data_IF_394844292339
#
_entry.id   IF_394844292339
#
_cell.length_a   1.000
_cell.length_b   1.000
_cell.length_c   1.000
_cell.angle_alpha   90.00
_cell.angle_beta   90.00
_cell.angle_gamma   90.00
#
_symmetry.space_group_name_H-M   'P 1'
#
loop_
_entity.id
_entity.type
_entity.pdbx_description
1 polymer ?
#
# COMPACT_ATOMS: atom_id res chain seq x y z
N UNK A 1 -8.24 0.10 29.66
CA UNK A 1 -8.33 -0.91 28.68
C UNK A 1 -6.83 -1.91 29.06
N UNK A 2 -7.55 -2.71 29.23
CA UNK A 2 -6.33 -4.46 29.63
C UNK A 2 -5.51 -4.32 28.09
N UNK A 3 -4.93 -5.06 28.04
CA UNK A 3 -3.78 -5.35 26.38
C UNK A 3 -4.94 -5.89 25.39
N UNK A 4 -5.62 -7.10 26.36
CA UNK A 4 -6.31 -7.43 24.99
C UNK A 4 -7.68 -6.75 24.64
N UNK A 5 -8.09 -5.37 25.39
CA UNK A 5 -9.39 -4.91 24.78
C UNK A 5 -8.76 -3.69 23.93
N UNK A 6 -7.36 -2.91 24.19
CA UNK A 6 -6.71 -2.75 23.06
C UNK A 6 -6.41 -2.89 21.64
N UNK A 7 -5.95 -4.56 21.72
CA UNK A 7 -5.77 -4.76 20.52
C UNK A 7 -6.99 -5.50 19.86
N UNK A 8 -8.21 -5.08 20.92
CA UNK A 8 -9.62 -5.95 20.11
C UNK A 8 -10.12 -4.39 19.47
N UNK A 9 -10.05 -2.96 19.89
CA UNK A 9 -10.47 -1.51 19.38
C UNK A 9 -9.14 -1.71 18.72
N UNK A 10 -7.96 -2.05 18.16
CA UNK A 10 -6.81 -1.84 17.25
C UNK A 10 -7.53 -2.60 16.00
N UNK A 11 -7.92 -4.10 16.25
CA UNK A 11 -8.79 -4.65 15.06
C UNK A 11 -9.73 -4.00 14.28
N UNK A 12 -10.70 -3.80 15.26
CA UNK A 12 -12.31 -3.08 14.95
C UNK A 12 -11.92 -1.28 13.96
N UNK A 13 -10.84 -1.22 14.64
CA UNK A 13 -10.40 0.41 13.83
C UNK A 13 -9.88 0.34 12.00
N UNK A 14 -8.78 -0.86 12.17
CA UNK A 14 -8.08 -1.51 11.11
C UNK A 14 -9.33 -2.02 10.22
N UNK A 15 -10.51 -2.75 10.75
CA UNK A 15 -11.66 -3.17 9.70
C UNK A 15 -12.30 -2.05 8.99
N UNK A 16 -12.55 -1.30 10.02
CA UNK A 16 -13.56 0.28 9.80
C UNK A 16 -12.09 1.29 8.41
N UNK A 17 -11.08 1.21 8.59
CA UNK A 17 -10.41 1.66 7.78
C UNK A 17 -10.17 0.86 6.72
N UNK A 18 -10.51 -0.17 6.66
CA UNK A 18 -10.69 -1.21 5.55
C UNK A 18 -11.74 -1.13 4.49
N UNK A 19 -12.74 -1.22 5.03
CA UNK A 19 -14.32 -0.25 4.32
C UNK A 19 -14.19 0.09 3.37
N UNK A 20 -13.39 1.70 3.90
CA UNK A 20 -13.57 2.91 2.84
C UNK A 20 -12.72 2.79 1.42
N UNK A 21 -11.38 2.03 0.92
CA UNK A 21 -10.64 1.66 0.14
C UNK A 21 -11.68 0.33 -0.77
N UNK A 22 -12.58 -0.46 0.45
CA UNK A 22 -13.67 -1.78 -0.59
C UNK A 22 -14.43 -0.73 -1.18
N UNK A 23 -14.91 -0.03 -0.74
CA UNK A 23 -16.34 1.12 -1.20
C UNK A 23 -15.79 1.78 -2.43
N UNK A 24 -14.60 2.45 -2.36
CA UNK A 24 -14.19 3.28 -3.29
C UNK A 24 -13.81 1.59 -4.84
N UNK A 25 -13.63 1.15 -4.29
CA UNK A 25 -13.08 -0.29 -5.46
C UNK A 25 -14.34 -0.25 -6.40
N UNK A 26 -15.36 -0.95 -5.65
CA UNK A 26 -16.41 -1.44 -5.83
C UNK A 26 -17.39 0.02 -7.00
N UNK A 27 -16.92 0.66 -6.44
CA UNK A 27 -17.45 2.01 -7.07
C UNK A 27 -16.72 2.42 -8.35
N UNK A 28 -15.67 2.34 -8.50
CA UNK A 28 -14.53 2.42 -9.67
C UNK A 28 -15.29 1.20 -10.69
N UNK A 29 -14.63 -0.37 -9.98
CA UNK A 29 -15.79 -1.31 -11.30
C UNK A 29 -17.38 -1.11 -11.74
N UNK A 30 -17.96 -0.51 -10.79
CA UNK A 30 -19.26 0.43 -11.74
C UNK A 30 -19.13 0.73 -12.59
N UNK A 31 -18.47 1.89 -12.53
CA UNK A 31 -17.98 2.83 -13.37
C UNK A 31 -17.31 2.12 -15.02
N UNK A 32 -16.08 1.28 -14.75
CA UNK A 32 -15.91 0.69 -15.54
C UNK A 32 -16.43 -0.48 -16.19
N UNK A 33 -17.66 -1.35 -15.96
CA UNK A 33 -18.02 -1.83 -16.27
C UNK A 33 -19.53 -1.17 -17.03
N UNK A 34 -19.88 -0.22 -16.42
CA UNK A 34 -20.92 0.75 -17.35
C UNK A 34 -20.50 0.99 -18.72
N UNK A 35 -19.09 1.82 -18.59
CA UNK A 35 -18.69 2.49 -19.82
C UNK A 35 -17.83 1.67 -20.63
N UNK A 36 -17.59 0.68 -20.13
CA UNK A 36 -16.33 -0.68 -20.77
C UNK A 36 -15.09 -0.40 -20.68
N UNK A 37 -14.44 0.05 -19.38
CA UNK A 37 -13.31 0.51 -18.85
C UNK A 37 -12.10 -0.69 -18.39
N UNK A 38 -10.97 -0.10 -18.26
CA UNK A 38 -10.59 -1.01 -16.82
C UNK A 38 -10.08 -0.09 -15.82
N UNK A 39 -10.04 -0.58 -14.90
CA UNK A 39 -9.42 0.02 -13.00
C UNK A 39 -8.40 0.33 -13.30
N UNK A 40 -7.65 1.45 -13.30
CA UNK A 40 -6.15 1.92 -13.03
C UNK A 40 -5.86 1.70 -11.27
N UNK A 41 -5.52 0.88 -11.05
CA UNK A 41 -4.79 0.36 -9.43
C UNK A 41 -3.37 1.54 -9.35
N UNK A 42 -2.18 1.92 -8.62
CA UNK A 42 -1.80 3.34 -7.91
C UNK A 42 -0.89 2.79 -7.12
N UNK A 43 -0.46 1.33 -6.67
CA UNK A 43 -0.14 0.29 -6.33
C UNK A 43 1.69 0.21 -6.48
N UNK A 44 3.03 0.89 -5.93
CA UNK A 44 4.08 0.98 -6.76
C UNK A 44 4.94 -0.53 -5.97
N UNK A 45 6.18 -0.44 -6.27
CA UNK A 45 6.71 -1.44 -6.15
C UNK A 45 7.08 -1.55 -4.30
N UNK A 46 7.46 -0.49 -4.10
CA UNK A 46 7.41 -0.10 -2.46
C UNK A 46 6.21 -0.64 -1.57
N UNK A 47 5.01 -0.03 -2.13
CA UNK A 47 3.97 -0.36 -1.17
C UNK A 47 3.86 -1.97 -1.64
N UNK A 48 3.80 -2.36 -3.34
CA UNK A 48 2.74 -3.88 -3.03
C UNK A 48 3.97 -5.07 -2.30
N UNK A 49 5.31 -4.37 -2.36
CA UNK A 49 6.39 -5.50 -1.49
C UNK A 49 5.96 -5.45 -0.16
N UNK A 50 5.56 -4.77 0.21
CA UNK A 50 5.29 -5.04 1.89
C UNK A 50 4.13 -4.72 1.97
N UNK A 51 3.08 -5.01 0.84
CA UNK A 51 1.62 -5.33 1.11
C UNK A 51 0.85 -4.17 1.87
N UNK A 52 1.38 -3.02 1.61
CA UNK A 52 0.75 -1.97 1.92
C UNK A 52 -0.57 -1.20 1.07
N UNK A 53 -1.74 -2.02 1.21
CA UNK A 53 -2.66 -1.63 0.37
C UNK A 53 -3.78 -2.68 1.21
N UNK A 54 -4.81 -2.24 1.02
CA UNK A 54 -6.30 -2.97 1.10
C UNK A 54 -6.23 -4.20 0.00
N UNK A 55 -6.48 -5.80 0.96
CA UNK A 55 -6.76 -6.89 0.06
C UNK A 55 -8.30 -6.22 -0.86
N UNK A 56 -8.60 -6.58 -1.90
CA UNK A 56 -9.17 -6.07 -2.92
C UNK A 56 -10.01 -4.54 -2.36
N UNK A 57 -9.04 -3.81 -1.90
CA UNK A 57 -9.47 -2.51 -1.70
C UNK A 57 -9.07 -1.60 -3.14
N UNK A 58 -8.07 -0.48 -2.70
CA UNK A 58 -6.87 -0.45 -3.69
C UNK A 58 -6.15 -1.32 -4.31
N UNK A 59 -5.99 -2.24 -3.75
CA UNK A 59 -5.06 -3.16 -4.38
C UNK A 59 -5.98 -4.29 -5.41
N UNK A 60 -7.39 -3.96 -5.38
CA UNK A 60 -8.58 -4.32 -6.82
C UNK A 60 -8.39 -3.74 -7.86
N UNK A 61 -7.46 -4.04 -8.77
CA UNK A 61 -7.37 -3.42 -10.06
C UNK A 61 -6.75 -4.34 -11.60
N UNK A 62 -7.48 -3.72 -12.47
CA UNK A 62 -7.05 -3.99 -13.77
C UNK A 62 -5.66 -4.75 -14.30
N UNK A 63 -4.88 -3.19 -13.89
CA UNK A 63 -3.82 -3.02 -14.42
C UNK A 63 -2.60 -2.21 -13.48
N UNK A 64 -1.46 -2.36 -13.07
CA UNK A 64 -0.27 -1.36 -12.13
C UNK A 64 0.85 -0.95 -12.99
N UNK A 65 0.02 0.19 -14.15
CA UNK A 65 1.34 1.00 -15.08
C UNK A 65 2.82 1.26 -13.64
N UNK A 66 2.29 1.24 -12.45
CA UNK A 66 3.40 2.04 -11.05
C UNK A 66 3.90 0.63 -10.45
N UNK A 67 3.62 -0.65 -10.84
CA UNK A 67 4.22 -1.64 -9.66
C UNK A 67 5.36 -2.09 -9.90
N UNK A 68 6.13 -1.34 -11.10
CA UNK A 68 7.81 -1.96 -11.00
C UNK A 68 8.51 -0.48 -10.55
N UNK A 69 7.87 0.57 -10.13
CA UNK A 69 8.99 1.51 -9.85
C UNK A 69 8.87 1.85 -8.24
N UNK A 70 10.02 1.99 -8.05
CA UNK A 70 10.40 2.67 -6.53
C UNK A 70 9.19 3.99 -6.20
N UNK A 71 9.12 4.68 -4.47
CA UNK A 71 8.41 5.28 -4.37
C UNK A 71 9.34 6.95 -4.93
N UNK A 72 10.31 6.60 -4.79
CA UNK A 72 11.35 7.86 -5.65
C UNK A 72 11.10 7.79 -7.24
N UNK A 73 11.09 6.60 -7.85
CA UNK A 73 10.74 6.87 -8.75
C UNK A 73 9.31 7.52 -9.28
N UNK A 74 8.32 6.49 -8.74
CA UNK A 74 7.06 7.40 -8.78
C UNK A 74 7.22 9.33 -8.52
N UNK A 75 8.25 9.47 -7.27
CA UNK A 75 8.13 11.41 -7.52
C UNK A 75 8.99 11.68 -8.51
N UNK A 76 10.05 11.01 -8.82
CA UNK A 76 10.72 11.39 -10.01
C UNK A 76 9.90 11.67 -11.27
N UNK A 77 8.91 10.36 -11.83
CA UNK A 77 7.96 10.57 -12.72
C UNK A 77 6.72 11.79 -12.78
N UNK A 78 6.87 11.94 -11.64
CA UNK A 78 5.63 12.97 -11.10
C UNK A 78 6.27 14.38 -11.50
N UNK A 79 7.61 14.57 -11.34
CA UNK A 79 8.15 15.63 -11.61
C UNK A 79 8.10 16.14 -13.40
N UNK A 80 8.52 14.89 -13.65
CA UNK A 80 8.92 14.92 -14.85
C UNK A 80 7.65 15.02 -15.70
N UNK A 81 6.45 14.61 -15.85
CA UNK A 81 5.07 15.00 -15.75
C UNK A 81 4.72 16.27 -15.33
N UNK A 82 5.05 17.20 -15.11
CA UNK A 82 4.51 18.73 -14.38
C UNK A 82 3.83 18.78 -13.29
N UNK A 83 3.48 17.35 -12.56
CA UNK A 83 2.83 17.48 -11.31
C UNK A 83 2.93 18.54 -10.16
N UNK A 84 1.93 19.34 -10.07
CA UNK A 84 2.60 20.31 -8.80
C UNK A 84 3.54 19.86 -7.48
N UNK A 85 4.42 20.73 -7.55
CA UNK A 85 4.93 19.99 -5.86
C UNK A 85 4.40 20.17 -4.80
N UNK A 86 2.94 21.08 -4.85
CA UNK A 86 2.14 20.53 -3.33
C UNK A 86 1.63 19.34 -3.12
N UNK A 87 1.52 18.42 -4.02
CA UNK A 87 0.73 17.06 -4.53
C UNK A 87 2.30 16.32 -4.21
N UNK A 88 3.54 16.47 -4.92
CA UNK A 88 4.65 15.71 -4.87
C UNK A 88 5.47 15.41 -3.28
N UNK A 89 5.40 16.90 -2.84
CA UNK A 89 6.22 16.71 -1.25
C UNK A 89 4.62 16.92 -0.32
N UNK A 90 3.41 16.61 -0.55
CA UNK A 90 2.44 16.11 0.56
C UNK A 90 3.22 14.66 0.89
N UNK A 91 3.23 14.35 2.68
CA UNK A 91 3.38 13.25 3.27
C UNK A 91 2.50 12.43 2.94
N UNK A 92 2.59 11.21 2.33
CA UNK A 92 2.42 9.75 1.84
C UNK A 92 1.14 9.66 3.13
N UNK A 93 0.09 9.27 2.59
CA UNK A 93 -1.20 9.29 3.72
C UNK A 93 -2.25 8.36 2.70
N UNK A 94 -2.73 7.16 3.24
CA UNK A 94 -4.03 6.82 3.08
C UNK A 94 -5.65 7.01 3.24
N UNK A 95 -4.97 8.28 3.86
CA UNK A 95 -6.21 9.47 4.29
C UNK A 95 -7.29 8.30 4.75
N UNK A 96 -7.21 7.27 6.13
CA UNK A 96 -7.97 6.96 6.48
C UNK A 96 -8.94 7.26 7.68
N UNK A 97 -8.11 8.11 8.36
CA UNK A 97 -8.11 9.02 9.69
C UNK A 97 -7.60 10.23 9.24
N UNK A 98 -7.63 11.33 10.32
CA UNK A 98 -7.28 12.70 10.43
C UNK A 98 -5.53 12.43 10.98
N UNK A 99 -4.67 12.93 10.66
CA UNK A 99 -3.47 13.04 10.77
C UNK A 99 -1.99 11.99 10.12
N UNK A 100 -2.99 10.82 9.92
CA UNK A 100 -2.89 9.22 8.96
C UNK A 100 -1.03 9.70 8.50
N UNK A 101 0.12 9.15 8.65
CA UNK A 101 0.88 8.94 7.39
C UNK A 101 1.56 7.75 7.35
N UNK A 102 1.72 7.38 6.25
CA UNK A 102 2.25 5.96 6.00
C UNK A 102 3.35 5.41 6.41
N UNK A 103 4.26 6.43 6.66
CA UNK A 103 6.06 6.08 7.09
C UNK A 103 5.48 5.98 8.70
N UNK A 104 4.69 6.36 9.42
CA UNK A 104 4.05 5.87 10.68
C UNK A 104 3.78 4.37 10.85
N UNK A 105 3.10 4.00 9.82
CA UNK A 105 2.11 3.11 10.17
C UNK A 105 3.21 2.36 9.78
N UNK A 106 3.81 2.22 8.70
CA UNK A 106 4.84 1.28 8.32
C UNK A 106 5.87 1.00 9.09
N UNK A 107 6.20 2.28 9.96
CA UNK A 107 7.02 2.07 11.03
C UNK A 107 8.86 1.81 10.28
N UNK A 108 8.85 2.53 9.09
CA UNK A 108 10.28 2.87 8.06
C UNK A 108 9.65 3.83 7.15
N UNK A 109 10.94 4.70 7.12
CA UNK A 109 10.71 5.60 6.14
C UNK A 109 10.12 4.75 3.98
N UNK A 110 9.99 5.81 3.35
CA UNK A 110 10.22 5.50 1.59
C UNK A 110 11.66 5.22 1.56
N UNK A 111 12.70 6.02 2.05
CA UNK A 111 13.58 6.37 1.72
C UNK A 111 14.26 4.88 2.14
N UNK A 112 14.29 4.40 3.21
CA UNK A 112 14.97 3.18 3.97
C UNK A 112 14.43 2.04 3.19
N UNK A 113 12.66 1.91 2.76
CA UNK A 113 12.17 0.80 1.80
C UNK A 113 13.02 0.45 1.38
N UNK A 114 12.94 1.93 -0.14
CA UNK A 114 13.26 1.99 -1.74
C UNK A 114 14.57 1.35 -1.78
N UNK A 115 15.89 2.21 -0.36
CA UNK A 115 17.02 1.75 -0.57
C UNK A 115 17.17 0.02 0.00
N UNK A 116 16.32 -0.44 0.42
CA UNK A 116 16.50 -2.34 0.83
C UNK A 116 15.94 -2.90 -0.15
N UNK A 117 15.19 -2.38 -0.80
CA UNK A 117 14.72 -2.76 -2.08
C UNK A 117 15.06 -2.89 -3.65
N UNK A 118 16.49 -1.80 -3.37
CA UNK A 118 17.03 -1.17 -4.52
C UNK A 118 18.37 -2.39 -4.40
N UNK A 119 18.66 -2.54 -2.85
CA UNK A 119 20.33 -3.28 -3.01
C UNK A 119 20.23 -4.69 -2.28
N UNK A 120 18.96 -4.94 -1.36
CA UNK A 120 18.93 -5.88 -0.83
C UNK A 120 19.29 -5.73 0.71
N UNK A 121 19.67 -4.76 0.84
CA UNK A 121 20.58 -4.18 2.53
C UNK A 121 20.54 -3.48 2.88
N UNK A 122 20.17 -3.17 4.28
CA UNK A 122 20.02 -1.70 5.05
C UNK A 122 20.86 -1.96 6.35
N UNK A 123 21.93 -0.59 6.76
CA UNK A 123 22.76 -0.52 7.85
C UNK A 123 21.81 -0.66 8.89
N UNK A 124 20.73 -1.36 9.27
CA UNK A 124 19.98 -1.02 10.18
C UNK A 124 19.09 -2.81 10.29
N UNK A 125 19.75 -3.28 11.23
CA UNK A 125 19.31 -5.17 11.21
C UNK A 125 17.50 -4.84 11.75
N UNK A 126 17.18 -3.74 12.65
CA UNK A 126 16.15 -3.37 13.18
C UNK A 126 14.89 -3.35 12.11
N UNK A 127 15.30 -2.25 11.26
CA UNK A 127 14.48 -1.98 9.93
C UNK A 127 14.39 -2.68 8.93
N UNK A 128 15.78 -3.93 8.84
CA UNK A 128 15.63 -5.17 7.83
C UNK A 128 14.60 -5.91 8.37
N UNK A 129 14.28 -6.15 9.40
CA UNK A 129 13.77 -7.32 10.02
C UNK A 129 12.50 -7.02 9.78
N UNK A 130 11.97 -5.70 9.95
CA UNK A 130 10.46 -5.08 9.89
C UNK A 130 9.94 -4.96 8.61
N UNK A 131 11.34 -4.60 7.58
CA UNK A 131 10.65 -4.86 6.14
C UNK A 131 10.25 -6.32 6.34
N UNK A 132 11.51 -7.06 6.08
CA UNK A 132 11.08 -8.74 5.66
C UNK A 132 9.82 -9.02 6.68
N UNK A 133 9.67 -8.45 7.27
CA UNK A 133 7.88 -9.53 8.78
C UNK A 133 6.85 -8.62 7.93
N UNK A 134 7.09 -7.65 7.42
CA UNK A 134 5.84 -7.05 6.55
C UNK A 134 5.78 -7.90 4.56
N UNK A 135 6.59 -8.30 4.24
CA UNK A 135 6.85 -9.06 3.38
C UNK A 135 6.15 -10.07 3.63
N UNK A 136 6.74 -10.67 4.44
CA UNK A 136 6.03 -12.30 5.06
C UNK A 136 4.66 -12.57 5.25
N UNK A 137 4.63 -11.35 6.03
CA UNK A 137 2.70 -11.35 6.48
C UNK A 137 1.60 -10.65 5.40
N UNK A 138 2.23 -10.26 4.52
CA UNK A 138 1.45 -9.65 3.19
C UNK A 138 1.53 -10.69 2.36
N UNK A 139 2.93 -11.57 2.02
CA UNK A 139 2.63 -12.53 0.89
C UNK A 139 1.42 -12.78 0.39
N UNK A 140 0.15 -13.41 1.29
CA UNK A 140 -1.34 -13.16 0.78
C UNK A 140 -1.76 -12.44 0.03
N UNK A 141 -1.46 -11.44 -0.10
CA UNK A 141 -2.14 -10.09 -0.44
C UNK A 141 -1.59 -10.48 -1.90
N UNK A 142 -0.32 -10.63 -2.11
CA UNK A 142 0.12 -10.29 -3.78
C UNK A 142 -0.30 -11.95 -4.69
N UNK A 143 -0.57 -12.68 -4.13
CA UNK A 143 -1.31 -14.03 -4.83
C UNK A 143 -2.86 -14.27 -4.84
N UNK A 144 -3.22 -15.20 -6.05
CA UNK A 144 -4.52 -14.96 -5.82
C UNK A 144 -5.07 -16.43 -4.46
N UNK A 145 -6.29 -16.13 -4.46
CA UNK A 145 -6.39 -16.73 -3.00
C UNK A 145 -6.34 -18.66 -3.50
N UNK A 146 -5.05 -19.47 -2.77
CA UNK A 146 -4.65 -20.86 -2.83
C UNK A 146 -6.13 -21.57 -2.82
N UNK A 147 -5.80 -22.43 -3.94
CA UNK A 147 -6.54 -23.59 -4.43
C UNK A 147 -5.74 -24.98 -3.84
N UNK A 148 -6.74 -25.87 -3.56
CA UNK A 148 -6.05 -27.13 -3.38
C UNK A 148 -5.86 -27.66 -4.18
N UNK A 149 -4.55 -28.57 -4.11
CA UNK A 149 -4.23 -28.80 -5.36
C UNK A 149 -5.25 -30.45 -6.07
N UNK A 150 -6.04 -30.47 -5.53
CA UNK A 150 -7.74 -32.10 -5.79
C UNK A 150 -8.48 -31.64 -6.87
#
# INVERSE_FOLDING_TARGET
LNDKEKEKEGRFKLAEANIKPRLRMVTLYYFANKLNYLVVGTGNKSELTIGYYTKYGDGGADILPLGNLLKSQVKELAEYLGIPKKIINKPPSAGLWEGQTDEEEIGVSYGQLDKYLKTGKINNKIIEKKIQDKITQSAHKRTPPVTPPF
#
